data_IF_695032962122
#
_entry.id   IF_695032962122
#
_cell.length_a   1.000
_cell.length_b   1.000
_cell.length_c   1.000
_cell.angle_alpha   90.00
_cell.angle_beta   90.00
_cell.angle_gamma   90.00
#
_symmetry.space_group_name_H-M   'P 1'
#
loop_
_entity.id
_entity.type
_entity.pdbx_description
1 polymer ?
#
# COMPACT_ATOMS: atom_id res chain seq x y z
N UNK A 1 -5.53 7.78 -6.29
CA UNK A 1 -3.93 7.92 -6.21
C UNK A 1 -3.41 7.69 -4.81
N UNK A 2 -2.35 7.01 -4.82
CA UNK A 2 -1.42 6.62 -3.73
C UNK A 2 0.17 7.56 -3.34
N UNK A 3 0.75 8.15 -2.78
CA UNK A 3 2.14 8.76 -2.63
C UNK A 3 2.64 8.01 -1.25
N UNK A 4 3.39 7.08 -1.12
CA UNK A 4 4.25 6.81 0.05
C UNK A 4 5.15 7.84 0.30
N UNK A 5 5.45 8.88 1.16
CA UNK A 5 6.82 9.85 1.64
C UNK A 5 7.91 8.49 2.49
N UNK A 6 9.02 9.63 1.95
CA UNK A 6 10.25 9.15 2.32
C UNK A 6 10.69 8.79 4.02
N UNK A 7 11.09 7.96 4.52
CA UNK A 7 12.23 8.37 5.68
C UNK A 7 12.65 9.15 6.26
N UNK A 8 13.31 10.06 5.17
CA UNK A 8 14.26 10.70 5.15
C UNK A 8 14.27 12.24 5.03
N UNK A 9 14.29 13.30 5.60
CA UNK A 9 14.26 14.28 5.29
C UNK A 9 14.80 14.95 4.18
N UNK A 10 14.58 15.65 3.25
CA UNK A 10 15.16 16.39 2.23
C UNK A 10 16.29 15.16 1.04
N UNK A 11 15.42 14.35 1.08
CA UNK A 11 16.11 13.27 -0.09
C UNK A 11 15.28 13.34 -1.49
N UNK A 12 15.84 13.25 -2.53
CA UNK A 12 15.05 13.37 -3.81
C UNK A 12 15.10 11.88 -4.08
N UNK A 13 14.65 11.04 -3.97
CA UNK A 13 14.09 9.80 -4.32
C UNK A 13 12.75 9.82 -5.65
N UNK A 14 12.69 8.84 -6.25
CA UNK A 14 11.96 8.48 -6.95
C UNK A 14 10.92 8.33 -6.16
N UNK A 15 9.74 8.70 -6.19
CA UNK A 15 8.77 8.23 -4.99
C UNK A 15 7.78 7.05 -5.98
N UNK A 16 7.23 5.75 -5.02
CA UNK A 16 6.32 5.11 -5.22
C UNK A 16 5.41 5.57 -5.17
N UNK A 17 4.59 5.11 -6.49
CA UNK A 17 3.34 5.78 -6.60
C UNK A 17 2.32 3.97 -7.02
N UNK A 18 0.97 4.22 -6.95
CA UNK A 18 -0.18 3.72 -7.11
C UNK A 18 -1.41 4.35 -7.47
N UNK A 19 -1.90 3.94 -8.76
CA UNK A 19 -3.23 4.76 -9.26
C UNK A 19 -3.86 3.54 -9.82
N UNK A 20 -5.28 3.83 -9.38
CA UNK A 20 -6.41 2.98 -9.36
C UNK A 20 -7.22 3.73 -10.58
N UNK A 21 -8.08 3.08 -11.37
CA UNK A 21 -9.29 2.66 -11.94
C UNK A 21 -10.63 3.04 -11.12
N UNK A 22 -11.56 3.75 -11.76
CA UNK A 22 -12.46 4.01 -11.31
C UNK A 22 -13.59 2.70 -10.99
N UNK A 23 -13.13 1.52 -11.36
CA UNK A 23 -13.21 0.56 -11.14
C UNK A 23 -12.76 -0.05 -9.93
N UNK A 24 -12.03 0.57 -8.94
CA UNK A 24 -10.68 -0.01 -7.98
C UNK A 24 -9.58 -1.03 -8.45
N UNK A 25 -9.11 -1.15 -9.93
CA UNK A 25 -8.62 -1.99 -10.49
C UNK A 25 -7.10 -1.41 -10.17
N UNK A 26 -5.90 -1.65 -10.03
CA UNK A 26 -4.83 -1.17 -10.39
C UNK A 26 -4.62 -0.54 -12.09
N UNK A 27 -4.49 0.85 -11.90
CA UNK A 27 -3.92 1.27 -13.39
C UNK A 27 -2.33 1.29 -13.62
N UNK A 28 -1.99 2.12 -12.40
CA UNK A 28 -0.23 2.10 -12.58
C UNK A 28 -0.02 2.13 -11.34
N UNK A 29 1.45 1.37 -11.03
CA UNK A 29 1.54 0.52 -10.01
C UNK A 29 3.57 1.01 -10.10
N UNK A 30 4.46 2.23 -9.66
CA UNK A 30 5.47 2.24 -10.13
C UNK A 30 6.31 1.96 -9.06
N UNK A 31 7.47 1.72 -8.51
CA UNK A 31 8.64 1.59 -7.92
C UNK A 31 8.34 0.71 -6.52
N UNK A 32 7.07 -0.21 -6.63
CA UNK A 32 6.67 -1.21 -5.45
C UNK A 32 6.95 -2.52 -5.78
N UNK A 33 7.60 -3.30 -4.53
CA UNK A 33 7.60 -4.03 -4.52
C UNK A 33 7.18 -5.94 -4.78
N UNK A 34 6.10 -5.06 -5.23
CA UNK A 34 4.61 -6.00 -5.71
C UNK A 34 5.63 -6.77 -7.16
N UNK A 35 6.52 -6.35 -7.93
CA UNK A 35 6.94 -6.72 -8.84
C UNK A 35 7.97 -7.66 -9.30
N UNK A 36 8.81 -7.41 -7.90
CA UNK A 36 9.70 -8.13 -7.38
C UNK A 36 10.29 -9.54 -7.20
N UNK A 37 10.59 -10.61 -7.53
CA UNK A 37 10.54 -12.01 -7.50
C UNK A 37 10.54 -12.71 -6.31
N UNK A 38 11.21 -12.03 -5.07
CA UNK A 38 11.14 -12.48 -3.66
C UNK A 38 9.91 -12.22 -2.99
N UNK A 39 9.62 -12.87 -2.26
CA UNK A 39 8.81 -12.97 -0.84
C UNK A 39 7.22 -12.99 -1.42
N UNK A 40 6.31 -14.03 -1.60
CA UNK A 40 5.04 -14.09 -1.60
C UNK A 40 4.25 -13.47 -0.83
N UNK A 41 4.48 -13.38 0.83
CA UNK A 41 3.71 -12.90 1.45
C UNK A 41 4.10 -11.21 1.34
N UNK A 42 5.14 -11.02 1.25
CA UNK A 42 4.97 -9.17 1.32
C UNK A 42 4.40 -8.32 0.00
N UNK A 43 3.89 -9.26 -1.00
CA UNK A 43 3.13 -8.98 -2.34
C UNK A 43 1.66 -9.37 -1.75
N UNK A 44 1.30 -10.37 -1.20
CA UNK A 44 0.17 -10.23 -0.88
C UNK A 44 -0.30 -9.08 0.57
N UNK A 45 0.60 -8.59 1.25
CA UNK A 45 0.28 -7.76 2.10
C UNK A 45 0.30 -6.42 1.23
N UNK A 46 1.25 -6.27 0.71
CA UNK A 46 1.30 -4.83 -0.43
C UNK A 46 -0.31 -4.74 -1.15
N UNK A 47 -0.84 -6.08 -1.68
CA UNK A 47 -1.85 -6.23 -2.43
C UNK A 47 -3.20 -5.51 -0.93
N UNK A 48 -2.99 -6.46 -0.48
CA UNK A 48 -4.59 -6.18 0.84
C UNK A 48 -4.30 -4.73 0.96
N UNK A 49 -3.27 -4.50 1.33
CA UNK A 49 -3.03 -2.76 1.84
C UNK A 49 -3.65 -1.88 0.98
N UNK A 50 -3.47 -1.78 -0.53
CA UNK A 50 -4.19 -1.10 -1.69
C UNK A 50 -5.28 -1.27 -1.87
N UNK A 51 -5.75 -2.36 -1.72
CA UNK A 51 -7.36 -2.75 -1.72
C UNK A 51 -8.17 -1.89 -0.38
N UNK A 52 -7.49 -1.92 0.84
CA UNK A 52 -7.89 -1.15 1.86
C UNK A 52 -7.66 0.23 1.74
N UNK A 53 -6.86 0.96 0.84
CA UNK A 53 -6.97 2.25 0.47
C UNK A 53 -8.24 2.55 -0.51
N UNK A 54 -9.49 1.72 -1.16
CA UNK A 54 -10.31 1.88 -1.61
C UNK A 54 -11.37 1.87 -0.89
N UNK A 55 -11.36 1.86 0.56
CA UNK A 55 -12.55 1.61 1.55
C UNK A 55 -12.46 2.82 2.77
N UNK A 56 -13.87 3.08 2.84
CA UNK A 56 -14.60 4.49 3.20
C UNK A 56 -14.49 5.67 2.54
N UNK A 57 -15.66 6.26 3.45
CA UNK A 57 -16.06 7.24 2.80
C UNK A 57 -15.54 8.66 3.20
N UNK A 58 -14.64 8.72 4.28
CA UNK A 58 -13.50 9.97 4.58
C UNK A 58 -12.08 9.85 4.40
N UNK A 59 -11.14 10.45 4.77
CA UNK A 59 -10.30 9.94 4.75
C UNK A 59 -9.34 9.25 5.79
N UNK A 60 -10.20 9.22 7.32
CA UNK A 60 -9.86 8.52 8.53
C UNK A 60 -10.68 7.43 8.53
N UNK A 61 -11.57 7.22 7.75
CA UNK A 61 -12.41 6.00 7.81
C UNK A 61 -11.21 4.86 6.80
N UNK A 62 -10.43 5.72 5.69
CA UNK A 62 -9.97 4.74 4.76
C UNK A 62 -8.33 4.40 5.44
N UNK A 63 -8.24 5.52 6.40
CA UNK A 63 -6.52 5.53 7.51
C UNK A 63 -7.10 4.30 8.21
N UNK A 64 -8.32 4.20 9.17
CA UNK A 64 -8.35 2.84 9.96
C UNK A 64 -8.78 1.78 9.12
N UNK A 65 -9.13 1.85 8.25
CA UNK A 65 -9.37 0.74 7.54
C UNK A 65 -8.20 -0.13 7.00
N UNK A 66 -6.97 0.83 6.17
CA UNK A 66 -5.91 0.52 6.19
C UNK A 66 -4.67 -0.24 7.35
N UNK A 67 -5.17 0.89 8.23
CA UNK A 67 -4.81 0.23 9.89
C UNK A 67 -4.62 -1.03 10.41
N UNK A 68 -6.19 -1.55 10.25
CA UNK A 68 -6.57 -2.48 10.46
C UNK A 68 -6.37 -3.95 9.43
N UNK A 69 -5.79 -3.61 8.71
CA UNK A 69 -5.04 -4.59 7.63
C UNK A 69 -3.70 -4.69 8.15
N UNK A 70 -3.37 -3.36 8.11
CA UNK A 70 -1.55 -3.49 8.38
C UNK A 70 -1.31 -4.23 9.73
N UNK A 71 -2.27 -4.04 11.35
CA UNK A 71 -2.25 -5.08 12.22
C UNK A 71 -2.09 -6.49 12.31
N UNK A 72 -3.14 -6.71 11.33
CA UNK A 72 -3.46 -8.32 10.97
C UNK A 72 -1.78 -8.64 10.47
N UNK A 73 -0.93 -8.64 9.24
CA UNK A 73 0.00 -8.36 8.86
C UNK A 73 1.38 -8.14 9.70
N UNK A 74 1.21 -7.36 10.68
CA UNK A 74 2.23 -6.90 11.95
C UNK A 74 2.39 -8.32 12.84
N UNK A 75 0.80 -8.82 12.59
CA UNK A 75 0.87 -9.90 13.79
C UNK A 75 0.93 -11.50 12.89
N UNK A 76 0.92 -11.36 11.35
CA UNK A 76 1.42 -12.57 11.33
C UNK A 76 2.76 -12.57 10.63
N UNK A 77 3.75 -11.34 10.69
CA UNK A 77 4.85 -11.54 10.85
C UNK A 77 5.82 -11.69 11.48
N UNK A 78 5.02 -11.24 13.36
CA UNK A 78 5.82 -11.27 14.45
C UNK A 78 5.38 -13.15 14.70
N UNK A 79 5.53 -14.00 14.52
CA UNK A 79 5.69 -15.61 14.72
C UNK A 79 6.56 -15.91 13.51
#
# INVERSE_FOLDING_TARGET
MILPASKEERKRIEKPYCVFNMDGSIAELKYFEVKRNDELQLKIFQASVFEAFLTGTTLEECYNNVATIADYWLDMFRF
#
